data_IF_161537106708
#
_entry.id   IF_161537106708
#
_cell.length_a   1.000
_cell.length_b   1.000
_cell.length_c   1.000
_cell.angle_alpha   90.00
_cell.angle_beta   90.00
_cell.angle_gamma   90.00
#
_symmetry.space_group_name_H-M   'P 1'
#
loop_
_entity.id
_entity.type
_entity.pdbx_description
1 polymer ?
#
# COMPACT_ATOMS: atom_id res chain seq x y z
N UNK A 1 -12.62 -39.62 20.53
CA UNK A 1 -11.23 -38.51 20.55
C UNK A 1 -11.97 -37.20 20.59
N UNK A 2 -12.58 -36.61 21.54
CA UNK A 2 -13.28 -34.91 21.89
C UNK A 2 -13.85 -34.51 20.74
N UNK A 3 -14.61 -33.82 20.53
CA UNK A 3 -15.12 -33.13 19.18
C UNK A 3 -13.68 -31.70 19.38
N UNK A 4 -13.32 -31.36 20.81
CA UNK A 4 -12.91 -30.19 20.98
C UNK A 4 -11.16 -30.70 20.47
N UNK A 5 -10.67 -31.48 20.21
CA UNK A 5 -9.59 -31.96 20.07
C UNK A 5 -9.30 -31.91 18.61
N UNK A 6 -10.75 -32.99 17.69
CA UNK A 6 -11.05 -32.39 16.68
C UNK A 6 -10.30 -31.22 15.64
N UNK A 7 -11.86 -30.28 16.75
CA UNK A 7 -11.86 -28.94 16.28
C UNK A 7 -9.97 -28.02 16.23
N UNK A 8 -9.74 -28.76 17.54
CA UNK A 8 -8.66 -27.03 17.79
C UNK A 8 -7.23 -28.11 16.48
N UNK A 9 -7.33 -29.48 16.45
CA UNK A 9 -6.62 -29.62 15.12
C UNK A 9 -6.64 -29.60 13.82
N UNK A 10 -8.06 -29.00 13.66
CA UNK A 10 -8.48 -28.45 12.38
C UNK A 10 -8.01 -27.05 12.53
N UNK A 11 -8.14 -26.93 13.56
CA UNK A 11 -7.97 -24.93 13.53
C UNK A 11 -6.64 -25.01 13.31
N UNK A 12 -5.47 -25.16 13.92
CA UNK A 12 -4.08 -25.62 13.77
C UNK A 12 -3.99 -25.32 12.56
N UNK A 13 -4.58 -26.30 11.79
CA UNK A 13 -4.23 -26.62 10.40
C UNK A 13 -4.47 -25.48 9.36
N UNK A 14 -5.51 -24.82 9.72
CA UNK A 14 -6.24 -23.42 8.55
C UNK A 14 -5.51 -22.44 9.70
N UNK A 15 -5.05 -21.96 10.46
CA UNK A 15 -4.14 -21.31 10.85
C UNK A 15 -2.13 -21.37 10.16
N UNK A 16 -1.87 -22.02 9.89
CA UNK A 16 -0.84 -21.76 9.62
C UNK A 16 -1.19 -21.83 8.24
N UNK A 17 -1.71 -22.55 7.40
CA UNK A 17 -1.93 -22.42 6.14
C UNK A 17 -2.77 -20.59 5.66
N UNK A 18 -3.31 -20.24 6.47
CA UNK A 18 -3.23 -18.96 6.56
C UNK A 18 -2.09 -17.87 6.48
N UNK A 19 -1.00 -18.33 7.36
CA UNK A 19 -0.13 -17.71 7.72
C UNK A 19 1.03 -17.66 6.17
N UNK A 20 1.25 -19.29 6.18
CA UNK A 20 1.50 -19.29 4.79
C UNK A 20 1.47 -18.92 3.46
N UNK A 21 0.27 -18.84 3.38
CA UNK A 21 -0.35 -17.18 2.59
C UNK A 21 -0.54 -16.24 2.44
N UNK A 22 -0.53 -15.66 3.49
CA UNK A 22 -0.44 -14.10 4.09
C UNK A 22 1.43 -13.86 3.70
N UNK A 23 2.27 -14.74 4.49
CA UNK A 23 3.29 -14.46 4.32
C UNK A 23 4.27 -14.81 2.71
N UNK A 24 3.55 -15.65 1.89
CA UNK A 24 4.03 -15.98 0.57
C UNK A 24 4.06 -14.21 -0.25
N UNK A 25 2.39 -14.19 -0.50
CA UNK A 25 1.76 -12.15 -0.66
C UNK A 25 2.64 -11.40 -0.20
N UNK A 26 3.11 -11.17 1.49
CA UNK A 26 4.26 -10.35 1.73
C UNK A 26 5.26 -10.52 2.27
N UNK A 27 6.55 -11.31 1.65
CA UNK A 27 7.83 -11.62 2.00
C UNK A 27 7.86 -10.86 3.00
N UNK A 28 8.35 -11.30 4.41
CA UNK A 28 9.47 -10.33 5.02
C UNK A 28 11.16 -10.11 3.94
N UNK A 29 11.67 -9.32 3.88
CA UNK A 29 13.18 -8.92 3.68
C UNK A 29 12.57 -8.40 1.78
N UNK A 30 12.12 -8.12 1.71
CA UNK A 30 11.32 -7.85 0.09
C UNK A 30 12.09 -6.13 -0.18
N UNK A 31 13.07 -5.71 0.68
CA UNK A 31 13.90 -4.55 0.53
C UNK A 31 15.16 -5.23 -0.22
N UNK A 32 15.34 -5.07 -1.41
CA UNK A 32 16.67 -4.76 -2.53
C UNK A 32 17.60 -4.49 -1.61
N UNK A 33 18.45 -5.25 -0.74
CA UNK A 33 20.11 -4.37 -0.88
C UNK A 33 20.64 -4.30 -1.95
N UNK A 34 20.66 -3.20 -2.13
CA UNK A 34 21.39 -3.08 -3.67
C UNK A 34 22.82 -3.60 -2.56
N UNK A 35 23.60 -4.78 -2.94
CA UNK A 35 24.67 -5.20 -2.74
C UNK A 35 25.44 -4.53 -3.93
N UNK A 36 25.81 -3.26 -3.19
CA UNK A 36 26.81 -2.41 -4.13
C UNK A 36 27.37 -1.63 -3.39
N UNK A 37 28.62 -1.70 -2.59
CA UNK A 37 29.73 -0.48 -2.36
C UNK A 37 29.47 0.83 -3.17
N UNK A 38 28.43 1.69 -2.84
CA UNK A 38 28.26 2.90 -3.28
C UNK A 38 26.82 3.22 -3.30
N UNK A 39 26.22 4.24 -2.25
CA UNK A 39 25.20 4.64 -2.09
C UNK A 39 24.96 6.13 -2.77
N UNK A 40 24.34 5.76 -3.93
CA UNK A 40 23.64 6.24 -4.95
C UNK A 40 22.16 6.52 -4.92
N UNK A 41 22.00 5.79 -4.32
CA UNK A 41 20.12 5.92 -4.24
C UNK A 41 19.61 6.07 -2.37
N UNK A 42 20.49 6.81 -1.95
CA UNK A 42 20.13 7.38 -1.02
C UNK A 42 18.86 6.86 0.35
N UNK A 43 18.82 5.50 0.74
CA UNK A 43 18.03 5.03 1.10
C UNK A 43 19.12 4.64 2.09
N UNK A 44 18.87 5.08 3.21
CA UNK A 44 19.14 4.35 4.75
C UNK A 44 19.35 3.20 5.10
N UNK A 45 20.11 2.28 4.78
CA UNK A 45 20.83 0.80 5.49
C UNK A 45 20.77 0.89 6.85
N UNK A 46 19.86 0.89 7.57
CA UNK A 46 19.92 0.33 9.10
C UNK A 46 21.02 -0.43 9.64
N UNK A 47 21.90 -0.16 10.24
CA UNK A 47 22.94 -0.76 10.52
C UNK A 47 22.39 -1.89 11.95
N UNK A 48 21.77 -2.05 12.55
CA UNK A 48 21.04 -2.91 12.88
C UNK A 48 20.66 -4.27 12.03
N UNK A 49 20.20 -3.96 10.80
CA UNK A 49 19.78 -4.84 10.18
C UNK A 49 20.62 -6.11 9.68
N UNK A 50 19.94 -7.02 10.12
CA UNK A 50 20.95 -8.30 10.29
C UNK A 50 20.70 -8.77 8.39
N UNK A 51 21.90 -9.56 8.25
CA UNK A 51 22.28 -9.71 7.02
C UNK A 51 20.94 -10.68 5.99
N UNK A 52 20.57 -10.85 5.00
CA UNK A 52 19.33 -10.98 4.51
C UNK A 52 19.41 -12.51 4.61
N UNK A 53 20.42 -13.17 4.26
CA UNK A 53 20.81 -14.88 4.93
C UNK A 53 20.22 -15.00 6.33
N UNK A 54 20.42 -14.48 7.36
CA UNK A 54 19.44 -14.49 8.61
C UNK A 54 18.19 -14.89 8.73
N UNK A 55 17.42 -14.17 7.72
CA UNK A 55 16.10 -14.54 8.00
C UNK A 55 15.43 -16.01 7.02
N UNK A 56 17.00 -17.17 6.72
CA UNK A 56 16.54 -18.13 6.39
C UNK A 56 16.06 -18.82 7.40
N UNK A 57 16.58 -18.72 8.93
CA UNK A 57 15.27 -18.99 10.11
C UNK A 57 13.98 -19.02 10.04
N UNK A 58 13.31 -18.05 8.91
CA UNK A 58 11.74 -18.74 8.88
C UNK A 58 11.12 -19.97 8.68
N UNK A 59 12.25 -20.83 7.15
CA UNK A 59 11.92 -21.86 6.78
C UNK A 59 12.51 -23.03 7.83
N UNK A 60 13.21 -22.59 8.66
CA UNK A 60 13.66 -23.84 9.60
C UNK A 60 12.45 -23.56 10.71
N UNK A 61 11.86 -22.48 11.09
CA UNK A 61 10.57 -22.23 11.88
C UNK A 61 9.51 -22.84 10.90
N UNK A 62 9.11 -22.50 9.81
CA UNK A 62 7.82 -22.80 8.94
C UNK A 62 7.08 -24.49 8.97
N UNK A 63 9.24 -24.84 8.68
CA UNK A 63 9.06 -26.52 8.83
C UNK A 63 8.65 -27.20 9.92
N UNK A 64 9.38 -26.59 11.04
CA UNK A 64 8.94 -27.39 12.38
C UNK A 64 7.23 -26.87 12.96
N UNK A 65 7.47 -25.75 12.24
CA UNK A 65 5.57 -25.94 12.53
C UNK A 65 4.47 -26.48 11.86
N UNK A 66 4.84 -27.13 10.60
CA UNK A 66 4.49 -27.99 9.33
C UNK A 66 4.50 -29.20 10.37
N UNK A 67 5.97 -29.67 10.81
CA UNK A 67 6.13 -31.14 11.56
C UNK A 67 5.10 -31.31 12.54
N UNK A 68 5.04 -29.96 13.15
CA UNK A 68 4.16 -30.27 14.17
C UNK A 68 2.41 -30.31 13.89
N UNK A 69 1.62 -29.22 12.96
CA UNK A 69 0.45 -29.45 12.18
C UNK A 69 0.35 -30.92 11.78
N UNK A 70 0.85 -31.59 11.48
CA UNK A 70 1.49 -33.05 10.85
C UNK A 70 1.24 -34.14 12.34
N UNK A 71 2.07 -34.21 12.82
CA UNK A 71 1.92 -34.83 14.20
C UNK A 71 0.87 -35.01 15.07
N UNK A 72 0.64 -33.74 15.36
CA UNK A 72 -0.81 -33.88 16.27
C UNK A 72 -2.05 -34.71 15.82
N UNK A 73 -2.11 -35.68 14.18
CA UNK A 73 -2.53 -36.12 13.65
C UNK A 73 -2.11 -38.00 14.04
N UNK A 74 -1.08 -38.37 14.51
CA UNK A 74 -0.36 -39.22 14.78
C UNK A 74 -0.89 -39.74 16.07
N UNK A 75 -1.43 -40.96 16.38
CA UNK A 75 -1.75 -42.15 17.69
C UNK A 75 -0.76 -41.28 19.07
N UNK A 76 0.73 -40.74 18.65
CA UNK A 76 1.41 -40.58 19.96
C UNK A 76 1.30 -38.90 20.70
N UNK A 77 0.25 -38.91 19.81
CA UNK A 77 0.52 -36.78 19.79
C UNK A 77 -1.28 -36.25 19.87
N UNK A 78 -1.42 -37.26 20.87
CA UNK A 78 -3.25 -36.56 20.78
C UNK A 78 -3.86 -35.98 21.56
N UNK A 79 -2.82 -35.73 22.16
CA UNK A 79 -3.70 -35.03 23.57
C UNK A 79 -2.31 -33.44 23.71
N UNK A 80 -1.57 -33.75 22.82
CA UNK A 80 -0.43 -32.49 22.98
C UNK A 80 -0.97 -31.24 22.13
N UNK A 81 -2.26 -31.05 21.75
CA UNK A 81 -2.98 -30.02 20.72
C UNK A 81 -3.49 -29.63 21.91
N UNK A 82 -4.47 -30.41 23.27
CA UNK A 82 -4.85 -29.40 23.94
C UNK A 82 -4.67 -29.68 25.53
N UNK A 83 -3.54 -30.54 25.81
CA UNK A 83 -2.85 -30.54 27.23
C UNK A 83 -1.44 -29.49 27.17
N UNK A 84 -0.71 -29.26 25.96
CA UNK A 84 0.65 -28.39 25.56
C UNK A 84 -0.13 -27.16 24.90
N UNK A 85 -0.46 -27.32 23.97
CA UNK A 85 -1.04 -26.02 22.78
C UNK A 85 -1.95 -24.77 23.09
N UNK A 86 -3.45 -25.65 22.93
CA UNK A 86 -4.33 -24.91 23.45
C UNK A 86 -4.53 -24.17 21.86
N UNK A 87 -5.07 -23.21 22.75
CA UNK A 87 -5.49 -21.82 21.75
C UNK A 87 -4.45 -21.15 21.46
N UNK A 88 -3.26 -21.46 22.17
CA UNK A 88 -2.20 -20.18 22.02
C UNK A 88 -1.10 -20.28 20.64
N UNK A 89 -1.34 -21.28 19.97
CA UNK A 89 -0.83 -21.24 18.56
C UNK A 89 -1.91 -20.50 17.28
N UNK A 90 -2.84 -20.58 17.72
CA UNK A 90 -4.22 -19.87 17.06
C UNK A 90 -3.95 -18.64 17.12
N UNK A 91 -3.76 -18.30 18.48
CA UNK A 91 -3.83 -16.70 19.27
C UNK A 91 -2.42 -16.27 18.45
N UNK A 92 -1.07 -16.66 18.58
CA UNK A 92 -0.01 -16.35 17.84
C UNK A 92 -0.40 -16.30 16.03
N UNK A 93 -1.15 -16.87 15.99
CA UNK A 93 -0.74 -16.78 14.54
C UNK A 93 -1.80 -15.80 13.85
N UNK A 94 -3.09 -15.37 14.79
CA UNK A 94 -3.64 -14.28 13.99
C UNK A 94 -2.90 -12.84 14.28
N UNK A 95 -2.11 -12.79 15.95
CA UNK A 95 -1.15 -11.68 16.33
C UNK A 95 -0.59 -11.71 14.83
N UNK A 96 0.35 -12.65 14.41
CA UNK A 96 1.52 -12.25 13.15
C UNK A 96 1.04 -12.17 12.09
N UNK A 97 -0.39 -12.00 11.73
CA UNK A 97 -1.26 -11.44 10.20
C UNK A 97 -1.32 -10.43 10.74
N UNK A 98 -2.08 -10.06 11.89
CA UNK A 98 -3.06 -9.23 12.56
C UNK A 98 -1.48 -7.63 12.51
N UNK A 99 -0.13 -8.17 13.39
CA UNK A 99 0.27 -6.50 13.25
C UNK A 99 1.49 -6.38 12.18
N UNK A 100 1.15 -7.49 11.12
CA UNK A 100 1.75 -7.44 9.75
C UNK A 100 0.40 -6.01 8.63
N UNK A 101 -0.57 -6.35 9.06
CA UNK A 101 -1.66 -5.64 8.40
C UNK A 101 -1.38 -4.55 9.11
N UNK A 102 -1.29 -4.01 10.17
CA UNK A 102 -1.48 -2.98 11.13
C UNK A 102 -0.06 -2.35 10.91
N UNK A 103 1.04 -2.81 10.58
CA UNK A 103 2.18 -1.92 9.81
C UNK A 103 2.21 -1.59 8.90
N UNK A 104 1.28 -2.27 7.88
CA UNK A 104 1.13 -1.82 6.42
C UNK A 104 0.59 -0.85 6.44
N UNK A 105 -0.70 -1.14 7.18
CA UNK A 105 -1.58 0.44 7.15
C UNK A 105 -1.19 1.37 7.99
N UNK A 106 -0.61 1.80 9.02
CA UNK A 106 0.46 2.55 9.59
C UNK A 106 1.34 3.28 8.61
N UNK A 107 2.16 2.66 8.48
CA UNK A 107 3.61 2.89 7.08
C UNK A 107 2.83 3.90 6.15
N UNK A 108 1.54 3.44 5.39
CA UNK A 108 0.73 4.15 4.78
C UNK A 108 0.44 5.38 5.16
N UNK A 109 -0.42 5.42 6.70
CA UNK A 109 -1.18 6.47 6.89
C UNK A 109 -0.16 7.51 7.32
N UNK A 110 0.93 7.27 8.16
CA UNK A 110 1.40 7.92 9.05
C UNK A 110 3.01 8.29 8.71
N UNK A 111 3.31 7.30 7.20
CA UNK A 111 4.66 7.77 6.29
C UNK A 111 4.50 8.41 5.13
N UNK A 112 3.52 7.21 4.47
CA UNK A 112 3.57 7.80 2.97
C UNK A 112 2.51 8.47 2.55
N UNK A 113 1.53 9.04 3.26
CA UNK A 113 0.35 9.82 2.71
C UNK A 113 0.83 11.36 3.37
N UNK A 114 1.28 11.31 4.66
CA UNK A 114 1.94 12.86 5.48
C UNK A 114 2.83 13.55 4.39
N UNK A 115 3.56 12.67 3.97
CA UNK A 115 5.18 12.70 3.48
C UNK A 115 4.73 13.65 1.86
N UNK A 116 4.09 12.81 0.95
CA UNK A 116 3.30 12.58 -0.05
C UNK A 116 2.79 14.36 -0.38
N UNK A 117 1.65 14.47 0.63
CA UNK A 117 0.73 15.62 0.88
C UNK A 117 1.75 16.78 1.46
N UNK A 118 2.45 16.65 2.08
CA UNK A 118 3.34 17.60 2.13
C UNK A 118 4.86 18.07 1.15
N UNK A 119 4.92 16.97 0.58
CA UNK A 119 5.76 17.26 -0.79
C UNK A 119 5.00 18.19 -1.93
N UNK A 120 3.53 17.67 -2.42
CA UNK A 120 2.69 18.47 -2.87
C UNK A 120 2.41 19.36 -2.77
N UNK A 121 2.45 19.93 -0.90
CA UNK A 121 1.67 21.62 -0.52
C UNK A 121 3.27 22.32 -0.98
N UNK A 122 4.36 21.96 -0.57
CA UNK A 122 5.89 22.50 -0.88
C UNK A 122 6.27 23.07 -1.83
N UNK A 123 5.75 21.77 -3.05
CA UNK A 123 5.18 22.41 -4.50
C UNK A 123 4.75 23.73 -4.74
N UNK A 124 3.25 23.69 -4.30
CA UNK A 124 2.37 25.13 -4.54
C UNK A 124 3.25 25.96 -3.77
N UNK A 125 3.56 26.13 -2.13
CA UNK A 125 3.81 27.04 -1.56
C UNK A 125 5.13 27.63 -2.15
N UNK A 126 6.29 27.18 -2.75
CA UNK A 126 7.22 27.06 -3.67
C UNK A 126 6.88 28.26 -5.06
N UNK A 127 6.01 27.87 -5.89
CA UNK A 127 5.56 28.59 -7.23
C UNK A 127 5.02 30.44 -6.22
N UNK A 128 4.23 29.78 -5.24
CA UNK A 128 3.53 30.82 -4.49
C UNK A 128 4.81 32.15 -4.13
N UNK A 129 5.46 31.17 -3.02
CA UNK A 129 7.12 32.25 -2.66
C UNK A 129 7.73 32.77 -3.76
N UNK A 130 8.02 32.16 -4.89
CA UNK A 130 8.80 32.62 -5.83
C UNK A 130 7.66 33.89 -6.65
N UNK A 131 6.11 33.59 -6.75
CA UNK A 131 5.53 35.07 -7.14
C UNK A 131 5.43 36.43 -6.59
N UNK A 132 5.61 35.85 -4.68
CA UNK A 132 5.57 36.63 -4.34
C UNK A 132 6.49 37.70 -4.08
N UNK A 133 7.78 37.01 -4.08
CA UNK A 133 9.23 37.83 -4.26
C UNK A 133 9.87 38.70 -5.22
N UNK A 134 8.76 37.99 -6.52
CA UNK A 134 9.30 38.66 -8.04
C UNK A 134 7.57 39.44 -8.34
N UNK A 135 7.84 40.37 -7.95
CA UNK A 135 5.84 41.10 -8.17
C UNK A 135 6.13 40.99 -10.03
N UNK A 136 7.36 41.87 -10.36
CA UNK A 136 7.62 41.21 -11.89
C UNK A 136 6.74 40.44 -12.97
N UNK A 137 6.68 39.06 -12.22
CA UNK A 137 6.38 38.05 -12.39
C UNK A 137 4.64 37.35 -12.21
N UNK A 138 3.86 38.39 -11.44
CA UNK A 138 2.50 38.86 -10.82
C UNK A 138 1.93 39.45 -12.14
N UNK A 139 1.60 38.96 -13.34
CA UNK A 139 1.31 39.09 -14.35
C UNK A 139 -0.10 38.18 -14.88
N UNK A 140 -1.21 38.33 -15.30
CA UNK A 140 -2.15 37.48 -15.72
C UNK A 140 -1.74 36.66 -16.52
N UNK A 141 -1.15 37.27 -17.86
CA UNK A 141 0.01 35.64 -18.43
C UNK A 141 0.51 34.74 -17.76
N UNK A 142 1.53 35.42 -17.33
CA UNK A 142 2.90 34.59 -16.13
C UNK A 142 1.70 33.73 -15.14
N UNK A 143 1.15 34.40 -14.22
CA UNK A 143 0.29 33.22 -12.94
C UNK A 143 -0.23 32.53 -14.33
N UNK A 144 -0.96 32.36 -15.69
CA UNK A 144 -1.86 31.62 -16.07
C UNK A 144 -0.96 30.15 -16.66
N UNK A 145 0.11 30.61 -16.93
CA UNK A 145 1.47 29.47 -17.97
C UNK A 145 1.82 28.93 -16.00
N UNK A 146 2.20 29.51 -15.15
CA UNK A 146 2.62 29.10 -13.50
C UNK A 146 0.73 27.93 -13.22
N UNK A 147 0.24 28.30 -13.27
CA UNK A 147 -0.83 27.30 -13.33
C UNK A 147 -1.00 26.20 -14.03
N UNK A 148 -0.91 26.43 -15.15
CA UNK A 148 -0.88 25.18 -16.33
C UNK A 148 0.03 24.29 -15.86
N UNK A 149 1.67 24.95 -15.77
CA UNK A 149 2.37 23.78 -15.00
C UNK A 149 2.35 23.25 -13.86
N UNK A 150 1.71 23.98 -13.31
CA UNK A 150 1.23 23.68 -12.00
C UNK A 150 -0.20 21.72 -12.20
N UNK A 151 -0.93 22.28 -13.02
CA UNK A 151 -1.74 21.23 -13.66
C UNK A 151 -1.56 20.23 -14.09
N UNK A 152 -0.31 20.22 -15.20
CA UNK A 152 0.38 19.41 -15.85
C UNK A 152 1.22 18.21 -14.66
N UNK A 153 1.96 19.04 -14.08
CA UNK A 153 3.36 18.19 -12.61
C UNK A 153 1.75 17.56 -11.87
N UNK A 154 0.37 17.86 -11.50
CA UNK A 154 -0.35 16.67 -10.77
C UNK A 154 -0.73 15.84 -12.22
N UNK A 155 -1.00 16.05 -12.79
CA UNK A 155 -1.26 15.16 -14.17
C UNK A 155 -0.60 14.09 -13.96
N UNK A 156 1.01 14.38 -14.52
CA UNK A 156 1.79 13.48 -14.05
C UNK A 156 1.90 12.43 -13.49
N UNK A 157 2.23 13.15 -12.45
CA UNK A 157 1.73 12.10 -10.98
C UNK A 157 0.47 11.37 -10.96
N UNK A 158 -0.15 11.76 -11.14
CA UNK A 158 -1.57 10.64 -11.15
C UNK A 158 -1.51 9.16 -12.77
N UNK A 159 -1.18 9.52 -13.42
CA UNK A 159 -0.25 8.89 -15.19
C UNK A 159 0.94 8.04 -14.86
N UNK A 160 1.76 8.65 -13.60
CA UNK A 160 2.94 8.32 -13.29
C UNK A 160 3.09 6.31 -12.87
N UNK A 161 3.80 5.36 -12.93
CA UNK A 161 3.76 3.63 -12.31
C UNK A 161 3.43 4.14 -11.24
N UNK A 162 4.09 5.08 -10.22
CA UNK A 162 3.93 5.05 -9.02
C UNK A 162 2.33 5.40 -8.31
N UNK A 163 1.55 5.99 -9.65
CA UNK A 163 0.08 6.37 -9.58
C UNK A 163 -0.14 7.08 -8.09
N UNK A 164 1.15 8.40 -7.58
CA UNK A 164 0.45 9.23 -6.62
C UNK A 164 -0.43 9.55 -6.27
N UNK A 165 -2.09 8.87 -6.23
CA UNK A 165 -2.80 10.10 -6.42
C UNK A 165 -3.23 11.00 -5.09
N UNK A 166 -2.60 10.90 -3.90
CA UNK A 166 -2.14 11.36 -2.76
C UNK A 166 -1.67 12.55 -3.22
N UNK A 167 -0.80 12.85 -3.58
CA UNK A 167 -0.06 13.73 -4.28
C UNK A 167 -0.77 14.84 -5.80
N UNK A 168 -1.73 14.26 -6.90
CA UNK A 168 -2.26 14.64 -7.22
C UNK A 168 -3.68 15.49 -6.77
N UNK A 169 -4.22 14.47 -5.72
CA UNK A 169 -4.98 15.58 -5.06
C UNK A 169 -4.92 16.74 -4.30
N UNK A 170 -3.48 16.53 -3.98
CA UNK A 170 -3.24 18.14 -3.17
C UNK A 170 -2.77 19.17 -3.75
N UNK A 171 -2.37 18.87 -5.25
CA UNK A 171 -2.27 19.64 -6.92
C UNK A 171 -3.70 19.88 -7.04
N UNK A 172 -4.78 18.96 -6.91
CA UNK A 172 -5.81 18.95 -7.52
C UNK A 172 -6.58 20.24 -6.39
N UNK A 173 -6.75 20.22 -4.99
CA UNK A 173 -7.22 21.03 -3.72
C UNK A 173 -6.53 22.47 -4.11
N UNK A 174 -5.20 22.71 -4.60
CA UNK A 174 -4.78 23.93 -4.71
C UNK A 174 -4.70 24.44 -6.02
N UNK A 175 -5.22 23.84 -7.00
CA UNK A 175 -6.06 24.89 -8.12
C UNK A 175 -7.49 25.04 -7.78
N UNK A 176 -8.27 24.36 -7.26
CA UNK A 176 -9.65 24.77 -6.97
C UNK A 176 -9.45 26.02 -5.97
N UNK A 177 -8.33 25.98 -5.12
CA UNK A 177 -8.38 27.32 -4.32
C UNK A 177 -7.61 28.54 -5.30
N UNK A 178 -6.63 28.62 -6.08
CA UNK A 178 -6.63 29.32 -7.14
C UNK A 178 -7.41 29.99 -7.74
N UNK A 179 -8.60 28.88 -8.56
CA UNK A 179 -9.62 29.17 -9.32
C UNK A 179 -10.87 30.12 -8.52
N UNK A 180 -10.86 29.40 -7.23
CA UNK A 180 -12.01 30.44 -6.31
C UNK A 180 -11.54 31.95 -6.08
N UNK A 181 -10.19 32.16 -5.47
CA UNK A 181 -9.18 33.27 -5.44
C UNK A 181 -9.41 34.68 -6.88
N UNK A 182 -9.45 33.70 -8.02
CA UNK A 182 -9.12 34.34 -9.55
C UNK A 182 -10.23 34.46 -10.04
N UNK A 183 -11.21 34.40 -9.55
CA UNK A 183 -12.87 34.25 -10.06
C UNK A 183 -13.53 35.92 -11.28
N UNK A 184 -12.62 36.96 -11.29
CA UNK A 184 -12.47 37.90 -11.84
C UNK A 184 -11.78 37.82 -13.38
N UNK A 185 -10.60 37.01 -12.83
CA UNK A 185 -9.89 36.60 -14.30
C UNK A 185 -9.54 35.63 -14.91
N UNK A 186 -10.22 35.93 -16.25
CA UNK A 186 -10.83 34.66 -16.89
C UNK A 186 -9.67 33.74 -17.07
N UNK A 187 -8.61 34.15 -17.50
CA UNK A 187 -7.21 33.03 -17.94
C UNK A 187 -7.41 32.09 -16.94
N UNK A 188 -6.72 32.51 -15.69
CA UNK A 188 -6.51 32.20 -14.76
C UNK A 188 -7.53 31.48 -14.10
N UNK A 189 -8.88 31.85 -14.08
CA UNK A 189 -10.22 30.86 -13.63
C UNK A 189 -10.36 29.84 -14.88
N UNK A 190 -10.36 29.86 -15.54
CA UNK A 190 -10.38 28.72 -16.81
C UNK A 190 -9.49 27.96 -16.57
N UNK A 191 -7.71 28.42 -16.64
CA UNK A 191 -6.52 27.36 -16.48
C UNK A 191 -6.93 26.38 -15.53
N UNK A 192 -7.42 27.44 -14.18
CA UNK A 192 -7.43 26.27 -12.84
C UNK A 192 -8.56 25.17 -12.75
N UNK A 193 -9.51 25.51 -13.66
CA UNK A 193 -10.58 24.92 -13.89
C UNK A 193 -10.76 23.75 -14.46
N UNK A 194 -10.01 23.60 -15.95
CA UNK A 194 -9.90 22.84 -16.71
C UNK A 194 -8.67 22.13 -16.10
N UNK A 195 -7.85 21.94 -15.43
CA UNK A 195 -6.87 21.16 -14.22
C UNK A 195 -7.43 20.69 -14.09
N UNK A 196 -8.18 20.94 -12.74
CA UNK A 196 -8.82 20.26 -11.66
C UNK A 196 -9.40 19.19 -12.19
N UNK A 197 -10.54 19.70 -13.36
CA UNK A 197 -11.12 18.71 -13.86
C UNK A 197 -10.29 17.56 -14.57
N UNK A 198 -9.48 17.89 -15.39
CA UNK A 198 -8.10 16.87 -15.94
C UNK A 198 -7.33 15.79 -14.65
N UNK A 199 -7.50 16.57 -13.35
CA UNK A 199 -6.93 16.02 -12.58
C UNK A 199 -7.78 15.19 -11.55
N UNK A 200 -8.71 15.26 -11.35
CA UNK A 200 -10.07 15.05 -11.18
C UNK A 200 -10.21 13.58 -11.90
N UNK A 201 -10.54 13.64 -13.30
CA UNK A 201 -10.43 12.55 -14.42
C UNK A 201 -9.84 11.71 -14.28
N UNK A 202 -8.76 11.90 -14.01
CA UNK A 202 -7.25 11.12 -13.98
C UNK A 202 -7.18 10.12 -12.32
N UNK A 203 -7.54 11.18 -11.49
CA UNK A 203 -7.65 10.20 -10.51
C UNK A 203 -9.02 9.21 -10.10
N UNK A 204 -10.43 9.77 -10.94
CA UNK A 204 -11.00 9.23 -11.18
C UNK A 204 -11.14 7.87 -11.90
N UNK A 205 -10.14 8.03 -12.99
CA UNK A 205 -10.01 6.95 -14.23
C UNK A 205 -9.09 5.70 -13.44
N UNK A 206 -7.92 6.31 -12.80
CA UNK A 206 -6.92 5.40 -11.76
C UNK A 206 -8.18 4.60 -10.86
N UNK A 207 -8.70 4.98 -10.23
CA UNK A 207 -9.87 4.51 -9.25
C UNK A 207 -10.37 2.98 -9.65
N UNK A 208 -11.42 3.92 -10.79
CA UNK A 208 -12.32 2.97 -11.90
C UNK A 208 -11.10 1.41 -12.14
N UNK A 209 -10.53 1.77 -12.34
CA UNK A 209 -9.29 0.21 -13.28
C UNK A 209 -9.24 -0.03 -11.71
N UNK A 210 -8.79 0.25 -10.80
CA UNK A 210 -8.59 -0.27 -9.41
C UNK A 210 -9.92 -1.34 -9.08
N UNK A 211 -10.95 -0.27 -9.06
CA UNK A 211 -12.60 -0.88 -8.79
C UNK A 211 -12.84 -2.23 -9.76
N UNK A 212 -12.64 -1.78 -11.21
CA UNK A 212 -13.40 -2.72 -12.49
C UNK A 212 -12.19 -4.33 -12.09
N UNK A 213 -10.72 -3.94 -11.60
CA UNK A 213 -9.90 -5.03 -11.82
C UNK A 213 -10.52 -5.59 -10.71
N UNK A 214 -11.22 -4.64 -9.86
CA UNK A 214 -11.12 -6.06 -8.31
C UNK A 214 -12.33 -6.93 -8.55
N UNK A 215 -13.65 -6.14 -9.21
CA UNK A 215 -15.16 -6.62 -9.72
C UNK A 215 -15.37 -8.09 -10.86
N UNK A 216 -13.88 -8.28 -11.69
CA UNK A 216 -13.48 -8.53 -12.49
C UNK A 216 -12.91 -10.21 -12.37
N UNK A 217 -11.79 -9.91 -10.87
CA UNK A 217 -11.57 -10.96 -10.04
C UNK A 217 -12.14 -11.53 -9.08
N UNK A 218 -13.40 -10.89 -8.69
CA UNK A 218 -14.37 -11.34 -8.19
C UNK A 218 -15.53 -12.50 -9.17
N UNK A 219 -15.61 -11.23 -9.70
CA UNK A 219 -17.00 -12.48 -10.95
C UNK A 219 -15.84 -13.69 -11.24
N UNK A 220 -14.95 -13.82 -11.70
CA UNK A 220 -13.81 -14.90 -12.17
C UNK A 220 -14.05 -15.91 -10.99
N UNK A 221 -13.73 -15.54 -10.03
CA UNK A 221 -13.93 -16.56 -9.04
C UNK A 221 -15.45 -17.11 -8.51
N UNK A 222 -16.32 -16.54 -8.96
CA UNK A 222 -17.62 -17.12 -8.48
C UNK A 222 -17.85 -17.72 -9.63
N UNK A 223 -17.39 -17.39 -10.93
CA UNK A 223 -17.38 -18.51 -12.22
C UNK A 223 -16.74 -19.82 -11.77
N UNK A 224 -15.67 -19.90 -11.31
CA UNK A 224 -14.85 -20.67 -11.35
C UNK A 224 -15.71 -21.52 -9.78
N UNK A 225 -16.20 -21.61 -9.27
CA UNK A 225 -16.69 -21.63 -7.85
C UNK A 225 -18.11 -22.52 -8.64
N UNK A 226 -18.95 -22.43 -9.89
CA UNK A 226 -20.03 -22.98 -10.00
C UNK A 226 -19.85 -23.74 -11.50
N UNK A 227 -18.45 -24.07 -11.85
CA UNK A 227 -17.81 -25.13 -12.75
C UNK A 227 -18.11 -26.39 -12.00
N UNK A 228 -19.46 -27.23 -12.52
CA UNK A 228 -19.22 -28.56 -12.15
C UNK A 228 -17.81 -29.27 -12.08
N UNK A 229 -17.63 -30.17 -10.93
CA UNK A 229 -16.25 -30.84 -11.14
C UNK A 229 -16.53 -31.84 -11.88
N UNK A 230 -16.49 -31.76 -13.54
CA UNK A 230 -16.59 -33.16 -14.47
C UNK A 230 -15.28 -33.24 -14.83
N UNK A 231 -14.65 -34.09 -13.86
CA UNK A 231 -14.00 -35.31 -13.91
C UNK A 231 -13.73 -36.47 -13.39
#
# INVERSE_FOLDING_TARGET
>A
MSRRHIFLKAANVAAFLTVMVFNYYNPMGKRKEHEGDDDDNGIPVSYISPANFTFIIWFLIYSLLLGFVIYQWSDNAKDATVDGVQYYYIIACILTVTWRVVWNILDLLFIRYPFTIYAGWLLVATFLNFWIAISALNTIFLSTVAVVILGFIGSYFTDDDRHDVVFAITILWALIGIAVKNHNHMPILVAATVLSGLNLGGILRVWERYFIAKIRLRRQRLASERSPLLG
#
